data_IF_070649819502
#
_entry.id   IF_070649819502
#
_cell.length_a   1.000
_cell.length_b   1.000
_cell.length_c   1.000
_cell.angle_alpha   90.00
_cell.angle_beta   90.00
_cell.angle_gamma   90.00
#
_symmetry.space_group_name_H-M   'P 1'
#
loop_
_entity.id
_entity.type
_entity.pdbx_description
1 polymer ?
#
# COMPACT_ATOMS: atom_id res chain seq x y z
N UNK A 1 -9.15 14.33 3.75
CA UNK A 1 -9.31 14.64 2.50
C UNK A 1 -8.48 13.75 1.45
N UNK A 2 -9.14 12.68 0.61
CA UNK A 2 -8.06 12.31 -0.53
C UNK A 2 -7.94 12.53 -1.82
N UNK A 3 -6.76 11.96 -2.16
CA UNK A 3 -5.90 12.55 -3.36
C UNK A 3 -7.01 12.92 -4.43
N UNK A 4 -7.82 11.83 -4.69
CA UNK A 4 -8.72 11.99 -5.69
C UNK A 4 -9.68 12.83 -6.10
N UNK A 5 -9.62 13.81 -4.56
CA UNK A 5 -10.88 14.80 -4.48
C UNK A 5 -9.95 16.21 -4.60
N UNK A 6 -8.75 16.22 -4.02
CA UNK A 6 -7.92 17.30 -4.96
C UNK A 6 -7.25 17.27 -6.38
N UNK A 7 -6.69 16.50 -6.89
CA UNK A 7 -7.09 16.57 -7.63
C UNK A 7 -7.80 16.80 -9.34
N UNK A 8 -9.24 16.01 -8.65
CA UNK A 8 -10.68 16.53 -9.02
C UNK A 8 -10.84 18.14 -9.22
N UNK A 9 -10.34 18.86 -7.93
CA UNK A 9 -10.68 20.46 -7.70
C UNK A 9 -9.32 21.11 -8.53
N UNK A 10 -7.98 20.56 -8.60
CA UNK A 10 -7.33 21.26 -9.52
C UNK A 10 -7.75 20.90 -11.11
N UNK A 11 -8.32 19.86 -11.26
CA UNK A 11 -9.06 20.46 -12.95
C UNK A 11 -9.78 21.02 -13.42
N UNK A 12 -10.78 21.01 -12.15
CA UNK A 12 -12.04 21.94 -12.59
C UNK A 12 -11.35 23.66 -11.82
N UNK A 13 -10.22 23.67 -11.76
CA UNK A 13 -9.70 24.94 -11.41
C UNK A 13 -10.33 25.60 -9.92
N UNK A 14 -10.49 24.77 -9.20
CA UNK A 14 -11.37 25.52 -7.84
C UNK A 14 -10.37 25.46 -6.88
N UNK A 15 -8.95 24.67 -7.37
CA UNK A 15 -7.36 25.00 -6.39
C UNK A 15 -6.55 25.35 -7.55
N UNK A 16 -6.20 26.90 -7.08
CA UNK A 16 -5.13 27.72 -7.53
C UNK A 16 -3.94 28.09 -6.53
N UNK A 17 -2.79 28.18 -6.87
CA UNK A 17 -1.38 28.65 -6.69
C UNK A 17 -1.05 30.13 -7.17
N UNK A 18 -0.59 30.96 -6.29
CA UNK A 18 -0.40 32.30 -6.65
C UNK A 18 -1.41 32.84 -7.70
N UNK A 19 -2.64 32.87 -7.19
CA UNK A 19 -3.69 33.20 -8.14
C UNK A 19 -3.83 32.47 -9.65
N UNK A 20 -2.79 31.36 -10.00
CA UNK A 20 -2.70 30.91 -11.52
C UNK A 20 -2.88 29.09 -11.28
N UNK A 21 -3.49 28.75 -12.24
CA UNK A 21 -3.79 27.15 -12.77
C UNK A 21 -2.41 26.36 -11.89
N UNK A 22 -2.70 25.40 -11.60
CA UNK A 22 -2.19 24.65 -10.78
C UNK A 22 -1.85 22.72 -11.67
N UNK A 23 -1.02 21.95 -11.19
CA UNK A 23 -0.86 20.73 -11.86
C UNK A 23 -1.00 19.81 -10.27
N UNK A 24 -1.58 18.88 -10.55
CA UNK A 24 -1.19 17.61 -9.08
C UNK A 24 0.55 17.62 -8.61
N UNK A 25 1.15 17.82 -9.97
CA UNK A 25 2.65 17.12 -9.30
C UNK A 25 3.54 18.71 -9.05
N UNK A 26 2.60 19.88 -9.26
CA UNK A 26 3.38 21.11 -8.49
C UNK A 26 3.70 21.46 -7.00
N UNK A 27 5.02 20.83 -6.70
CA UNK A 27 5.41 21.14 -5.21
C UNK A 27 5.31 22.83 -4.69
N UNK A 28 4.78 22.48 -3.70
CA UNK A 28 4.54 23.55 -3.27
C UNK A 28 5.55 24.14 -2.16
N UNK A 29 5.78 25.23 -2.10
CA UNK A 29 6.92 26.49 -1.99
C UNK A 29 6.72 27.32 -0.72
N UNK A 30 7.81 27.72 0.20
CA UNK A 30 7.65 28.46 0.87
C UNK A 30 7.12 29.98 0.25
N UNK A 31 6.43 30.49 0.95
CA UNK A 31 5.57 31.95 0.22
C UNK A 31 4.39 31.19 -0.47
N UNK A 32 4.44 30.30 -1.26
CA UNK A 32 3.04 30.24 -1.97
C UNK A 32 1.89 29.89 -1.09
N UNK A 33 0.92 31.12 -1.77
CA UNK A 33 -0.35 31.42 -1.75
C UNK A 33 -1.36 30.40 -2.37
N UNK A 34 -2.39 29.44 -1.50
CA UNK A 34 -3.27 28.29 -1.94
C UNK A 34 -4.30 28.96 -1.89
N UNK A 35 -5.33 29.35 -2.93
CA UNK A 35 -6.67 29.73 -2.84
C UNK A 35 -7.61 28.56 -3.40
N UNK A 36 -8.59 28.55 -2.35
CA UNK A 36 -9.37 28.08 -2.81
C UNK A 36 -10.93 28.32 -3.02
N UNK A 37 -11.13 28.20 -5.11
CA UNK A 37 -12.46 28.63 -4.83
C UNK A 37 -13.66 27.78 -4.92
N UNK A 38 -14.99 28.19 -4.34
CA UNK A 38 -16.21 27.59 -4.04
C UNK A 38 -15.53 26.90 -2.59
N UNK A 39 -15.10 26.96 -1.77
CA UNK A 39 -14.77 26.63 -0.31
C UNK A 39 -16.41 26.10 0.55
N UNK A 40 -16.48 25.06 0.58
CA UNK A 40 -17.27 24.58 1.61
C UNK A 40 -16.82 23.85 2.60
N UNK A 41 -16.85 24.14 3.65
CA UNK A 41 -16.26 23.55 4.77
C UNK A 41 -16.29 22.41 5.21
N UNK A 42 -17.29 22.13 4.97
CA UNK A 42 -18.16 20.45 5.33
C UNK A 42 -17.06 19.26 4.41
N UNK A 43 -16.86 20.02 2.44
CA UNK A 43 -16.43 19.18 1.80
C UNK A 43 -14.69 18.75 1.93
N UNK A 44 -14.01 19.73 2.85
CA UNK A 44 -12.73 20.01 3.33
C UNK A 44 -12.32 19.75 4.77
N UNK A 45 -13.82 19.37 5.52
CA UNK A 45 -13.23 18.44 6.52
C UNK A 45 -12.72 17.04 6.39
N UNK A 46 -11.48 17.05 7.40
CA UNK A 46 -11.36 15.96 7.47
C UNK A 46 -13.15 14.30 8.18
N UNK A 47 -13.01 14.00 7.07
CA UNK A 47 -13.84 13.28 7.82
C UNK A 47 -12.92 12.32 8.65
N UNK A 48 -13.30 12.26 9.71
CA UNK A 48 -12.68 11.34 10.83
C UNK A 48 -13.07 9.73 10.29
N UNK A 49 -12.61 9.59 9.75
CA UNK A 49 -13.13 7.83 9.44
C UNK A 49 -12.46 6.95 10.64
N UNK A 50 -13.37 6.64 11.81
CA UNK A 50 -13.25 5.67 12.67
C UNK A 50 -12.68 5.05 11.89
N UNK A 51 -10.98 4.01 12.05
CA UNK A 51 -11.00 3.30 11.74
C UNK A 51 -11.97 1.97 12.01
N UNK A 52 -13.24 1.39 11.56
CA UNK A 52 -13.32 0.74 12.47
C UNK A 52 -12.74 -0.71 12.81
N UNK A 53 -12.65 -1.21 14.49
CA UNK A 53 -11.73 -1.75 14.97
C UNK A 53 -12.31 -3.10 14.54
N UNK A 54 -11.11 -3.56 13.24
CA UNK A 54 -11.34 -5.24 12.66
C UNK A 54 -10.98 -6.28 13.85
N UNK A 55 -11.67 -6.52 14.44
CA UNK A 55 -11.83 -7.79 15.41
C UNK A 55 -10.98 -8.84 14.71
N UNK A 56 -9.99 -9.19 14.68
CA UNK A 56 -9.30 -10.10 13.85
C UNK A 56 -9.74 -11.86 14.37
N UNK A 57 -10.19 -12.77 13.99
CA UNK A 57 -10.56 -14.04 14.20
C UNK A 57 -8.77 -14.22 14.82
N UNK A 58 -9.20 -15.04 15.99
CA UNK A 58 -7.99 -16.09 16.70
C UNK A 58 -7.43 -17.52 15.49
N UNK A 59 -8.54 -17.70 14.63
CA UNK A 59 -7.91 -18.45 13.50
C UNK A 59 -6.94 -17.53 12.84
N UNK A 60 -7.44 -16.60 12.23
CA UNK A 60 -6.44 -15.76 11.12
C UNK A 60 -5.15 -15.30 11.97
N UNK A 61 -5.00 -15.35 12.99
CA UNK A 61 -3.83 -14.96 13.77
C UNK A 61 -2.99 -16.06 14.00
N UNK A 62 -3.39 -17.69 14.04
CA UNK A 62 -2.92 -18.88 14.53
C UNK A 62 -2.40 -19.09 12.58
N UNK A 63 -2.86 -18.28 12.33
CA UNK A 63 -2.36 -19.10 10.55
C UNK A 63 -1.20 -17.82 10.15
N UNK A 64 -1.72 -16.46 9.87
CA UNK A 64 -0.41 -15.67 10.59
C UNK A 64 0.80 -16.03 11.53
N UNK A 65 0.90 -16.48 12.58
CA UNK A 65 1.78 -16.99 13.24
C UNK A 65 2.51 -18.15 12.80
N UNK A 66 1.51 -18.84 12.11
CA UNK A 66 2.23 -20.22 11.44
C UNK A 66 2.84 -19.80 9.89
N UNK A 67 2.55 -18.48 9.64
CA UNK A 67 2.91 -18.46 8.63
C UNK A 67 4.49 -17.97 8.40
N UNK A 68 4.75 -17.19 9.57
CA UNK A 68 6.44 -16.82 9.79
C UNK A 68 7.65 -17.96 9.56
N UNK A 69 8.07 -17.77 8.37
CA UNK A 69 9.23 -18.49 8.15
C UNK A 69 10.61 -17.95 8.89
N UNK A 70 10.59 -16.03 9.25
CA UNK A 70 12.05 -15.68 9.73
C UNK A 70 11.41 -14.54 10.43
N UNK A 71 11.98 -14.20 11.63
CA UNK A 71 12.08 -12.74 12.17
C UNK A 71 13.28 -12.62 12.87
N UNK A 72 13.70 -11.29 12.86
CA UNK A 72 14.89 -10.74 13.67
C UNK A 72 14.25 -9.72 14.53
N UNK A 73 15.35 -8.58 15.06
CA UNK A 73 14.85 -7.30 15.41
C UNK A 73 14.17 -5.70 14.56
N UNK A 74 14.24 -6.31 12.89
CA UNK A 74 14.43 -5.47 12.01
C UNK A 74 13.37 -5.31 11.16
N UNK A 75 12.71 -6.98 10.80
CA UNK A 75 11.73 -7.71 9.74
C UNK A 75 11.36 -8.63 10.16
N UNK A 76 10.24 -8.87 9.40
CA UNK A 76 9.86 -10.72 9.65
C UNK A 76 9.56 -11.10 7.87
N UNK A 77 9.64 -12.36 7.96
CA UNK A 77 9.71 -12.75 6.59
C UNK A 77 8.03 -14.27 6.71
N UNK A 78 7.05 -13.75 6.25
CA UNK A 78 6.40 -14.69 6.15
C UNK A 78 5.92 -15.31 4.71
N UNK A 79 5.33 -16.35 4.82
CA UNK A 79 4.95 -17.57 3.44
C UNK A 79 2.94 -16.68 3.33
N UNK A 80 2.88 -15.95 2.86
CA UNK A 80 1.83 -15.27 2.83
C UNK A 80 0.69 -16.13 2.01
N UNK A 81 -0.28 -16.66 2.52
CA UNK A 81 -1.17 -17.68 2.29
C UNK A 81 -1.98 -16.81 1.50
N UNK A 82 -3.09 -17.75 0.43
CA UNK A 82 -3.45 -17.18 -1.08
C UNK A 82 -4.88 -16.97 -0.26
N UNK A 83 -5.64 -15.62 -0.52
CA UNK A 83 -6.83 -15.58 -0.08
C UNK A 83 -7.32 -14.27 0.64
N UNK A 84 -6.61 -14.36 1.27
CA UNK A 84 -5.91 -12.77 2.37
C UNK A 84 -5.13 -11.53 1.14
N UNK A 85 -5.85 -10.73 1.03
CA UNK A 85 -5.14 -9.48 0.51
C UNK A 85 -4.15 -8.34 1.16
N UNK A 86 -2.82 -8.32 0.73
CA UNK A 86 -2.18 -7.67 1.32
C UNK A 86 -2.49 -6.39 2.31
N UNK A 87 -3.00 -5.35 1.33
CA UNK A 87 -3.39 -4.00 2.00
C UNK A 87 -5.16 -4.40 1.32
N UNK A 88 -5.31 -3.32 2.78
CA UNK A 88 -6.89 -2.35 2.50
C UNK A 88 -7.51 -2.12 1.65
N UNK A 89 -8.79 -2.12 1.23
CA UNK A 89 -9.42 -2.09 -0.07
C UNK A 89 -10.84 -1.55 0.03
N UNK A 90 -11.66 -0.82 -0.72
CA UNK A 90 -13.32 -0.11 -0.37
C UNK A 90 -14.25 -2.01 -0.85
N UNK A 91 -13.28 -2.94 -0.95
CA UNK A 91 -14.47 -4.26 -0.92
C UNK A 91 -13.63 -5.19 0.29
N UNK A 92 -12.40 -5.05 0.91
CA UNK A 92 -11.68 -5.72 1.66
C UNK A 92 -12.66 -5.70 2.96
N UNK A 93 -12.86 -7.03 3.22
CA UNK A 93 -13.21 -7.17 4.89
C UNK A 93 -12.04 -7.05 5.96
N UNK A 94 -10.67 -7.94 5.74
CA UNK A 94 -9.82 -8.49 6.79
C UNK A 94 -8.36 -7.91 5.28
N UNK A 95 -7.18 -7.40 5.83
CA UNK A 95 -6.22 -7.73 5.33
C UNK A 95 -5.30 -8.03 6.07
N UNK A 96 -3.99 -8.59 5.39
CA UNK A 96 -2.84 -8.34 6.23
C UNK A 96 -2.23 -7.16 6.92
N UNK A 97 -2.18 -6.03 6.13
CA UNK A 97 -2.49 -4.56 6.70
C UNK A 97 -2.43 -4.68 8.06
N UNK A 98 -4.13 -5.24 8.28
CA UNK A 98 -4.98 -5.18 9.44
C UNK A 98 -4.52 -5.91 10.55
N UNK A 99 -3.77 -6.87 10.35
CA UNK A 99 -3.15 -7.54 11.06
C UNK A 99 -1.91 -7.64 11.53
N UNK A 100 -1.30 -7.25 10.80
CA UNK A 100 0.51 -6.42 11.53
C UNK A 100 -0.19 -5.45 12.30
N UNK A 101 -0.73 -4.61 11.25
CA UNK A 101 -1.15 -3.02 12.37
C UNK A 101 -1.80 -3.48 14.06
N UNK A 102 -2.70 -4.59 14.32
CA UNK A 102 -2.87 -4.87 15.43
C UNK A 102 -1.77 -5.53 16.16
N UNK A 103 -0.70 -6.13 15.68
CA UNK A 103 0.25 -6.51 16.24
C UNK A 103 1.53 -5.64 17.01
N UNK A 104 1.58 -4.68 15.96
CA UNK A 104 2.22 -2.90 16.17
C UNK A 104 2.08 -2.31 15.46
N UNK A 105 1.69 -0.97 15.51
CA UNK A 105 1.82 0.57 14.59
C UNK A 105 3.05 0.85 13.68
N UNK A 106 3.93 0.60 14.37
CA UNK A 106 5.23 0.55 14.04
C UNK A 106 5.68 -0.59 12.45
N UNK A 107 4.87 -1.48 12.03
CA UNK A 107 5.10 -2.52 11.44
C UNK A 107 4.66 -1.80 9.77
N UNK A 108 4.95 -2.19 8.79
CA UNK A 108 4.77 -1.44 7.25
C UNK A 108 5.25 -2.32 6.75
N UNK A 109 3.75 -2.60 5.67
CA UNK A 109 4.45 -3.24 4.65
C UNK A 109 5.55 -2.48 3.42
N UNK A 110 6.60 -3.32 2.82
CA UNK A 110 7.16 -2.82 1.91
C UNK A 110 7.23 -3.01 0.42
N UNK A 111 6.18 -4.12 0.42
CA UNK A 111 5.83 -4.95 -0.90
C UNK A 111 4.59 -5.54 -1.03
N UNK A 112 3.56 -6.35 -2.02
CA UNK A 112 2.81 -6.35 -2.05
C UNK A 112 2.57 -7.73 -2.98
N UNK A 113 1.91 -8.87 -2.42
CA UNK A 113 1.51 -9.61 -3.25
C UNK A 113 -0.26 -9.45 -3.62
N UNK A 114 -0.21 -9.98 -4.47
CA UNK A 114 -1.81 -10.31 -4.73
C UNK A 114 -2.76 -11.19 -4.52
N UNK A 115 -3.83 -11.01 -3.56
CA UNK A 115 -5.05 -11.56 -3.08
C UNK A 115 -4.97 -13.05 -3.11
N UNK A 116 -4.64 -13.81 -4.27
CA UNK A 116 -4.58 -14.82 -4.61
C UNK A 116 -3.32 -15.63 -5.28
N UNK A 117 -1.96 -14.56 -4.90
CA UNK A 117 -0.79 -15.36 -4.89
C UNK A 117 -0.55 -15.18 -3.16
N UNK A 118 0.10 -16.50 -3.14
CA UNK A 118 0.90 -16.83 -1.72
C UNK A 118 2.15 -17.05 -2.26
N UNK A 119 3.17 -16.68 -0.95
CA UNK A 119 4.65 -16.59 -1.01
C UNK A 119 5.21 -16.07 -0.28
N UNK A 120 6.61 -15.57 -0.15
CA UNK A 120 7.33 -14.98 0.08
C UNK A 120 7.10 -13.13 0.33
N UNK A 121 6.40 -12.81 1.29
CA UNK A 121 6.60 -11.50 1.73
C UNK A 121 7.06 -10.92 3.51
N UNK A 122 7.44 -9.77 3.34
CA UNK A 122 8.59 -8.69 4.03
C UNK A 122 7.53 -7.71 4.82
N UNK A 123 7.75 -7.80 5.83
CA UNK A 123 6.94 -7.24 6.91
C UNK A 123 8.28 -6.14 7.50
N UNK A 124 8.25 -4.82 7.85
CA UNK A 124 9.11 -4.22 8.29
C UNK A 124 8.46 -3.73 9.49
N UNK A 125 9.62 -4.13 11.11
CA UNK A 125 9.60 -3.93 12.26
C UNK A 125 9.65 -2.66 12.49
N UNK A 126 10.16 -1.63 11.81
CA UNK A 126 10.34 -0.48 12.39
C UNK A 126 11.05 0.88 11.28
N UNK A 127 10.89 2.00 11.11
CA UNK A 127 10.87 2.87 10.21
C UNK A 127 12.34 2.34 9.28
N UNK A 128 13.39 2.50 9.75
CA UNK A 128 14.90 1.88 9.40
C UNK A 128 14.77 0.92 8.13
N UNK A 129 14.26 -0.08 8.78
CA UNK A 129 14.33 -1.74 7.93
C UNK A 129 12.97 -1.31 6.79
N UNK A 130 11.76 -0.32 7.17
CA UNK A 130 10.84 0.10 5.96
C UNK A 130 11.71 0.75 5.18
N UNK A 131 12.47 1.64 5.18
CA UNK A 131 13.01 2.35 4.18
C UNK A 131 13.96 2.16 3.26
N UNK A 132 14.78 0.98 4.12
CA UNK A 132 15.71 0.39 3.10
C UNK A 132 15.39 -0.94 2.05
N UNK A 133 13.99 -1.69 2.91
CA UNK A 133 13.34 -2.60 1.70
C UNK A 133 12.55 -1.97 0.96
N UNK A 134 12.37 -0.25 1.16
CA UNK A 134 11.48 0.20 0.27
C UNK A 134 12.71 1.08 -0.71
N UNK A 135 13.52 0.91 -1.11
CA UNK A 135 14.54 1.58 -1.82
C UNK A 135 14.81 0.32 -2.71
N UNK A 136 14.89 -0.75 -1.63
CA UNK A 136 15.64 -2.05 -2.53
C UNK A 136 14.48 -2.32 -3.44
N UNK A 137 13.36 -2.44 -3.14
CA UNK A 137 12.39 -2.54 -4.11
C UNK A 137 12.47 -1.53 -5.31
N UNK A 138 11.96 -0.38 -4.73
CA UNK A 138 11.98 0.90 -5.70
C UNK A 138 13.58 0.78 -6.79
N UNK A 139 14.74 0.59 -6.24
CA UNK A 139 15.37 0.74 -7.04
C UNK A 139 15.98 -1.26 -7.55
N UNK A 140 14.98 -1.61 -7.61
CA UNK A 140 15.31 -3.12 -8.41
C UNK A 140 16.39 -4.03 -7.99
N UNK A 141 16.63 -3.64 -6.79
CA UNK A 141 17.90 -4.60 -6.11
C UNK A 141 17.70 -6.11 -5.65
N UNK A 142 15.98 -6.51 -5.69
CA UNK A 142 15.53 -7.43 -5.17
C UNK A 142 14.82 -8.32 -6.50
N UNK A 143 15.51 -9.56 -6.27
CA UNK A 143 15.24 -9.96 -7.24
C UNK A 143 13.83 -11.21 -7.10
N UNK A 144 12.86 -11.43 -7.84
CA UNK A 144 11.27 -12.07 -8.00
C UNK A 144 11.44 -13.28 -8.58
N UNK A 145 11.54 -14.10 -8.34
CA UNK A 145 10.73 -15.48 -8.91
C UNK A 145 9.59 -15.81 -8.35
N UNK A 146 8.42 -16.22 -9.36
CA UNK A 146 7.23 -16.86 -9.39
C UNK A 146 6.86 -17.98 -9.89
N UNK A 147 6.18 -19.20 -9.35
CA UNK A 147 5.82 -20.07 -10.04
C UNK A 147 4.52 -19.83 -10.48
N UNK A 148 3.89 -20.26 -11.58
CA UNK A 148 2.95 -20.17 -12.25
C UNK A 148 2.42 -21.36 -12.73
N UNK A 149 1.02 -21.79 -12.35
CA UNK A 149 0.53 -22.62 -13.64
C UNK A 149 -0.46 -22.22 -14.49
N UNK A 150 -0.18 -22.82 -15.46
CA UNK A 150 -0.57 -22.23 -16.92
C UNK A 150 -1.37 -23.31 -17.63
N UNK A 151 -2.82 -23.02 -18.46
CA UNK A 151 -3.21 -23.80 -19.02
C UNK A 151 -2.64 -24.19 -20.54
N UNK A 152 -2.95 -25.27 -21.20
CA UNK A 152 -1.40 -24.97 -22.90
C UNK A 152 -0.36 -25.47 -21.99
N UNK A 153 0.47 -25.43 -23.48
CA UNK A 153 2.07 -25.54 -23.77
C UNK A 153 2.61 -24.14 -23.86
N UNK A 154 3.78 -23.61 -23.40
CA UNK A 154 4.01 -22.45 -23.74
C UNK A 154 4.93 -22.46 -25.10
N UNK A 155 4.71 -21.58 -26.21
CA UNK A 155 5.26 -21.80 -27.51
C UNK A 155 6.80 -21.81 -27.59
N UNK A 156 7.64 -21.03 -26.46
CA UNK A 156 9.36 -20.83 -25.68
C UNK A 156 9.50 -21.18 -24.82
N UNK A 157 10.61 -22.32 -24.42
CA UNK A 157 10.98 -22.21 -23.11
C UNK A 157 11.28 -21.07 -22.24
N UNK A 158 11.88 -20.32 -22.90
CA UNK A 158 12.47 -18.89 -22.36
C UNK A 158 11.57 -17.75 -23.16
N UNK A 159 11.12 -16.44 -22.26
CA UNK A 159 10.46 -15.26 -23.35
C UNK A 159 10.40 -14.01 -21.75
N UNK A 160 10.78 -12.84 -23.07
CA UNK A 160 10.31 -11.76 -22.20
C UNK A 160 8.82 -11.30 -21.93
N UNK A 161 8.27 -10.80 -21.44
CA UNK A 161 6.76 -10.31 -21.57
C UNK A 161 7.65 -8.55 -21.09
N UNK A 162 6.61 -7.49 -22.34
CA UNK A 162 6.98 -6.39 -21.23
C UNK A 162 5.50 -5.92 -21.57
N UNK A 163 5.13 -5.51 -20.57
CA UNK A 163 4.19 -4.39 -20.34
C UNK A 163 4.12 -3.09 -20.42
#
# INVERSE_FOLDING_TARGET
MSQSFIEKNIRKKNILINNSKTTSKYIVKKHDELKILNFHQDLYKNKIIFKKIIKIPQETKKIFDQSILYQDKNFIIINKWSSISTQGGSKIKLSLDDIIKQISSNYKLVHRLDKETSGLLIISKNLFSARLFGNLFKSKRIDKSYLAICEGKPKQNESIVKL
#
